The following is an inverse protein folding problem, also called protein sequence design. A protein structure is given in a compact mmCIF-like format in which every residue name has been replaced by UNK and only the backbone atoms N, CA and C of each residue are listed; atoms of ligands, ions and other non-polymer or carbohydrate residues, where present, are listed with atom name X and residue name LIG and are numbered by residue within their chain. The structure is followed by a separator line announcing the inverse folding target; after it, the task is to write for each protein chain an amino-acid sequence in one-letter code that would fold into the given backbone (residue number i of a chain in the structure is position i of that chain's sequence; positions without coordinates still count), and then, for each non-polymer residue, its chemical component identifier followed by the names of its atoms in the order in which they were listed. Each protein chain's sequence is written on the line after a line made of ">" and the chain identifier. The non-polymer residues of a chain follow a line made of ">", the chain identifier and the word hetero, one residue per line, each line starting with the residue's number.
data_IF_466587427803
#
_entry.id   IF_466587427803
#
_cell.length_a   1.000
_cell.length_b   1.000
_cell.length_c   1.000
_cell.angle_alpha   90.00
_cell.angle_beta   90.00
_cell.angle_gamma   90.00
#
_symmetry.space_group_name_H-M   'P 1'
#
loop_
_entity.id
_entity.type
_entity.pdbx_description
1 polymer ?
#
# COMPACT_ATOMS: atom_id res chain seq x y z
N UNK A 1 0.19 -23.62 -14.53
CA UNK A 1 -0.21 -22.44 -14.52
C UNK A 1 -0.17 -21.67 -13.05
N UNK A 2 0.30 -20.82 -12.80
CA UNK A 2 0.03 -19.69 -11.65
C UNK A 2 -1.07 -19.36 -11.70
N UNK A 3 -1.58 -19.02 -10.19
CA UNK A 3 -3.02 -18.67 -10.07
C UNK A 3 -2.73 -17.12 -9.10
N UNK A 4 -3.18 -15.90 -9.51
CA UNK A 4 -3.17 -15.14 -8.49
C UNK A 4 -4.28 -14.12 -8.16
N UNK A 5 -4.32 -13.14 -7.38
CA UNK A 5 -5.74 -12.41 -6.78
C UNK A 5 -5.05 -11.61 -7.05
N UNK A 6 -5.63 -10.41 -7.10
CA UNK A 6 -5.01 -8.98 -7.10
C UNK A 6 -6.50 -8.62 -6.29
N UNK A 7 -5.85 -7.51 -5.15
CA UNK A 7 -6.54 -6.74 -4.46
C UNK A 7 -6.41 -5.37 -4.48
N UNK A 8 -7.40 -4.52 -4.98
CA UNK A 8 -7.16 -3.12 -4.99
C UNK A 8 -7.59 -2.19 -3.73
N UNK A 9 -6.93 -1.02 -3.08
CA UNK A 9 -7.40 -0.33 -1.50
C UNK A 9 -7.15 1.18 -2.40
N UNK A 10 -7.51 2.12 -1.47
CA UNK A 10 -7.35 3.34 -1.99
C UNK A 10 -7.37 3.98 -0.88
N UNK A 11 -6.60 4.81 -0.51
CA UNK A 11 -6.64 5.19 0.76
C UNK A 11 -5.68 6.73 1.05
N UNK A 12 -6.90 7.86 1.58
CA UNK A 12 -6.09 9.31 1.46
C UNK A 12 -5.30 9.30 2.79
N UNK A 13 -3.79 9.65 1.89
CA UNK A 13 -2.68 9.83 3.41
C UNK A 13 -1.59 10.98 2.90
N UNK A 14 -0.89 11.24 3.80
CA UNK A 14 -0.03 12.36 3.39
C UNK A 14 1.51 11.90 3.80
N UNK A 15 2.16 12.61 3.30
CA UNK A 15 3.91 12.26 3.46
C UNK A 15 4.72 13.46 2.82
N UNK A 16 5.66 13.20 3.14
CA UNK A 16 7.07 14.16 2.39
C UNK A 16 8.49 13.46 1.71
N UNK A 17 8.89 13.81 1.10
CA UNK A 17 9.86 14.03 0.58
C UNK A 17 11.28 14.86 0.79
N UNK A 18 11.93 14.61 2.10
CA UNK A 18 12.67 15.52 3.02
C UNK A 18 13.56 16.32 1.59
N UNK A 19 14.35 15.25 1.47
CA UNK A 19 15.83 15.51 -0.04
C UNK A 19 15.06 15.40 -1.16
N UNK A 20 14.27 16.21 -1.31
CA UNK A 20 13.39 16.25 -2.25
C UNK A 20 14.82 17.27 -3.27
N UNK A 21 15.25 16.94 -5.15
CA UNK A 21 15.70 17.63 -5.82
C UNK A 21 15.28 18.88 -6.06
N UNK A 22 15.69 19.74 -6.64
CA UNK A 22 15.27 21.37 -6.70
C UNK A 22 14.27 21.03 -7.82
N UNK A 23 14.44 20.22 -8.63
CA UNK A 23 13.43 20.28 -9.74
C UNK A 23 11.58 19.76 -9.28
N UNK A 24 11.58 19.18 -7.92
CA UNK A 24 10.56 18.82 -7.28
C UNK A 24 10.63 19.09 -5.58
N UNK A 25 11.36 20.56 -5.62
CA UNK A 25 11.45 20.89 -3.90
C UNK A 25 10.23 20.82 -3.23
N UNK A 26 9.12 21.56 -4.23
CA UNK A 26 7.92 21.64 -3.34
C UNK A 26 7.32 20.05 -2.52
N UNK A 27 8.08 18.94 -3.05
CA UNK A 27 7.74 17.72 -2.33
C UNK A 27 8.27 17.65 -0.89
N UNK A 28 8.61 18.15 -0.42
CA UNK A 28 9.75 17.63 0.61
C UNK A 28 8.42 18.40 1.83
N UNK A 29 7.98 19.71 1.49
CA UNK A 29 6.46 19.49 2.67
C UNK A 29 5.77 18.18 2.20
N UNK A 30 4.83 18.15 3.87
CA UNK A 30 4.24 17.37 4.13
C UNK A 30 2.79 17.97 2.86
N UNK A 31 2.71 16.89 1.86
CA UNK A 31 1.54 16.70 0.94
C UNK A 31 0.77 15.79 1.40
N UNK A 32 -0.72 16.01 0.64
CA UNK A 32 -1.88 14.88 0.16
C UNK A 32 -2.13 14.02 -0.79
N UNK A 33 -2.10 12.76 -1.07
CA UNK A 33 -2.51 12.27 -2.37
C UNK A 33 -3.63 10.86 -1.75
N UNK A 34 -3.90 10.52 -2.88
CA UNK A 34 -4.76 9.36 -2.64
C UNK A 34 -4.11 8.36 -3.22
N UNK A 35 -3.46 7.67 -2.28
CA UNK A 35 -2.94 6.23 -2.92
C UNK A 35 -3.39 5.02 -3.17
N UNK A 36 -3.42 4.88 -3.97
CA UNK A 36 -4.18 3.19 -4.85
C UNK A 36 -3.01 2.11 -4.34
N UNK A 37 -3.12 0.88 -4.01
CA UNK A 37 -2.77 0.02 -3.46
C UNK A 37 -3.10 -0.98 -4.01
N UNK A 38 -2.34 -1.51 -4.98
CA UNK A 38 -2.53 -3.24 -5.80
C UNK A 38 -1.96 -4.35 -4.89
N UNK A 39 -2.31 -5.52 -4.58
CA UNK A 39 -1.35 -6.57 -4.11
C UNK A 39 -1.94 -7.94 -4.50
N UNK A 40 -0.88 -8.34 -4.81
CA UNK A 40 -1.13 -9.76 -5.14
C UNK A 40 -0.76 -10.57 -4.60
N UNK A 41 -1.43 -11.72 -4.55
CA UNK A 41 -1.45 -13.15 -4.12
C UNK A 41 -1.01 -14.35 -4.31
N UNK A 42 -0.38 -15.04 -4.50
CA UNK A 42 -0.49 -16.23 -5.61
C UNK A 42 -1.31 -17.35 -4.82
N UNK A 43 -2.21 -18.32 -5.55
CA UNK A 43 -2.67 -19.40 -4.63
C UNK A 43 -2.46 -21.03 -5.31
N UNK A 44 -3.08 -21.57 -4.91
CA UNK A 44 -2.76 -22.96 -5.23
C UNK A 44 -4.15 -23.70 -5.50
N UNK A 45 -5.49 -23.35 -4.97
CA UNK A 45 -6.82 -23.29 -5.89
C UNK A 45 -7.88 -22.45 -5.75
N UNK A 46 -8.92 -22.87 -6.68
CA UNK A 46 -10.01 -21.80 -7.20
C UNK A 46 -10.84 -21.56 -6.32
N UNK A 47 -10.96 -22.07 -5.04
CA UNK A 47 -12.18 -21.40 -3.86
C UNK A 47 -11.87 -20.72 -3.10
N UNK A 48 -11.39 -19.49 -3.52
CA UNK A 48 -10.90 -18.39 -2.77
C UNK A 48 -9.99 -18.73 -1.39
N UNK A 49 -8.78 -18.67 -1.58
CA UNK A 49 -8.11 -19.34 -0.90
C UNK A 49 -7.93 -17.72 -0.31
N UNK A 50 -7.87 -16.74 -0.92
CA UNK A 50 -7.51 -15.41 -0.40
C UNK A 50 -9.18 -14.62 -0.60
N UNK A 51 -9.87 -14.60 -0.07
CA UNK A 51 -11.10 -13.55 -0.41
C UNK A 51 -10.38 -12.18 -0.46
N UNK A 52 -11.12 -11.69 -1.79
CA UNK A 52 -10.75 -10.57 -1.94
C UNK A 52 -11.01 -9.35 -1.08
N UNK A 53 -12.63 -9.38 -0.68
CA UNK A 53 -13.12 -8.45 0.10
C UNK A 53 -12.98 -8.53 1.42
N UNK A 54 -12.43 -9.44 2.23
CA UNK A 54 -11.72 -9.82 3.35
C UNK A 54 -10.65 -9.21 3.30
N UNK A 55 -9.44 -9.30 2.63
CA UNK A 55 -8.10 -9.09 2.67
C UNK A 55 -8.02 -7.77 2.49
N UNK A 56 -8.75 -7.22 1.62
CA UNK A 56 -9.00 -5.57 0.97
C UNK A 56 -9.47 -5.00 2.77
N UNK A 57 -10.38 -6.05 3.14
CA UNK A 57 -10.77 -5.07 4.49
C UNK A 57 -10.01 -5.14 5.92
N UNK A 58 -8.88 -6.22 5.47
CA UNK A 58 -7.54 -6.49 6.50
C UNK A 58 -6.10 -5.47 6.65
N UNK A 59 -6.14 -5.25 4.65
CA UNK A 59 -5.25 -3.85 3.93
C UNK A 59 -5.57 -3.14 4.87
N UNK A 60 -6.39 -2.68 4.91
CA UNK A 60 -7.25 -1.49 4.88
C UNK A 60 -7.07 -1.02 6.76
N UNK A 61 -7.50 -1.98 7.63
CA UNK A 61 -7.67 -2.07 8.77
C UNK A 61 -6.26 -2.21 9.33
N UNK A 62 -4.92 -2.64 8.86
CA UNK A 62 -3.72 -2.46 9.27
C UNK A 62 -3.09 -1.64 8.91
N UNK A 63 -3.49 -0.85 7.64
CA UNK A 63 -3.05 0.64 7.33
C UNK A 63 -3.41 1.61 8.43
N UNK A 64 -4.42 1.55 8.63
CA UNK A 64 -5.20 2.53 9.58
C UNK A 64 -4.61 2.74 10.74
N UNK A 65 -4.38 0.97 11.13
CA UNK A 65 -4.04 1.22 12.69
C UNK A 65 -2.01 1.46 12.93
N UNK A 66 -1.99 1.51 11.79
CA UNK A 66 -0.03 1.91 12.06
C UNK A 66 0.25 3.34 11.83
N UNK A 67 -0.75 3.67 10.67
CA UNK A 67 -0.93 5.21 10.33
C UNK A 67 -1.29 5.76 10.25
N UNK A 68 -3.20 5.54 10.81
CA UNK A 68 -4.08 6.46 10.94
C UNK A 68 -5.17 6.37 10.18
N UNK A 69 -5.94 7.53 9.85
CA UNK A 69 -7.17 7.69 8.80
C UNK A 69 -7.68 8.65 9.25
N UNK A 70 -6.88 10.25 8.27
CA UNK A 70 -6.12 9.44 6.81
C UNK A 70 -4.47 9.15 7.25
N UNK A 71 -4.33 8.46 6.64
CA UNK A 71 -2.91 8.00 6.51
C UNK A 71 -1.00 9.17 6.72
N UNK A 72 -0.56 8.75 7.81
CA UNK A 72 0.14 9.83 8.03
C UNK A 72 1.64 9.04 7.70
N UNK A 73 2.19 9.09 6.34
CA UNK A 73 3.11 8.01 6.05
C UNK A 73 4.51 8.93 6.64
N UNK A 74 4.85 10.13 7.02
CA UNK A 74 6.07 10.82 7.35
C UNK A 74 6.64 11.20 6.13
N UNK A 75 8.13 10.38 6.13
CA UNK A 75 9.15 10.76 5.14
C UNK A 75 9.09 8.95 4.22
N UNK A 76 8.08 8.63 4.34
CA UNK A 76 7.86 7.37 3.24
C UNK A 76 7.78 7.65 1.83
N UNK A 77 7.98 6.93 0.99
CA UNK A 77 7.89 6.43 -0.56
C UNK A 77 7.00 5.81 -0.38
N UNK A 78 6.01 5.71 -2.11
CA UNK A 78 5.79 4.68 -2.51
C UNK A 78 5.92 3.28 -1.72
N UNK A 79 7.43 3.34 -2.46
CA UNK A 79 8.50 2.00 -1.87
C UNK A 79 8.16 1.60 -0.87
N UNK A 80 8.47 2.29 0.13
CA UNK A 80 8.53 2.06 1.74
C UNK A 80 7.32 1.42 1.75
N UNK A 81 5.75 2.21 1.53
CA UNK A 81 4.97 1.59 1.56
C UNK A 81 4.60 0.33 0.97
N UNK A 82 4.79 0.42 -0.05
CA UNK A 82 5.11 -1.06 -0.76
C UNK A 82 5.82 -2.38 0.56
N UNK A 83 6.68 -1.87 0.78
CA UNK A 83 7.85 -2.82 1.35
C UNK A 83 7.15 -2.92 2.79
N UNK A 84 6.39 -2.12 3.64
CA UNK A 84 5.92 -2.22 4.61
C UNK A 84 4.84 -3.28 4.89
N UNK A 85 3.76 -3.19 3.48
CA UNK A 85 2.85 -4.32 3.36
C UNK A 85 4.14 -5.56 3.20
N UNK A 86 4.47 -5.54 2.16
CA UNK A 86 5.07 -7.06 1.40
C UNK A 86 5.85 -7.53 3.09
N UNK A 87 6.45 -6.98 4.00
CA UNK A 87 6.88 -7.29 5.27
C UNK A 87 5.27 -7.40 6.35
N UNK A 88 4.30 -7.11 6.41
CA UNK A 88 3.31 -7.41 6.91
C UNK A 88 2.50 -8.63 6.80
N UNK A 89 2.18 -8.97 5.83
CA UNK A 89 1.46 -9.49 5.07
C UNK A 89 2.08 -11.00 4.20
N UNK A 90 2.60 -12.12 4.59
CA UNK A 90 3.45 -13.01 4.82
C UNK A 90 3.02 -13.41 3.27
N UNK A 91 1.38 -13.53 2.88
CA UNK A 91 0.96 -14.09 1.71
C UNK A 91 1.14 -13.51 0.55
N UNK A 92 1.55 -11.88 1.14
CA UNK A 92 1.48 -11.17 -0.35
C UNK A 92 2.70 -11.63 -0.74
N UNK A 93 2.61 -12.10 -2.43
CA UNK A 93 3.76 -11.68 -3.83
C UNK A 93 4.20 -10.44 -4.20
N UNK A 94 3.46 -9.48 -4.10
CA UNK A 94 3.78 -8.48 -4.98
C UNK A 94 2.79 -7.05 -4.09
N UNK A 95 3.63 -6.31 -4.17
CA UNK A 95 2.65 -5.36 -3.84
C UNK A 95 3.52 -3.61 -4.52
N UNK A 96 2.14 -3.03 -5.47
CA UNK A 96 2.35 -2.19 -6.10
C UNK A 96 1.98 -0.62 -5.33
N UNK A 97 2.47 0.84 -5.26
CA UNK A 97 1.90 1.77 -4.48
C UNK A 97 2.18 3.13 -5.32
N UNK A 98 0.60 3.51 -6.26
CA UNK A 98 0.63 4.79 -6.55
C UNK A 98 0.50 6.01 -6.05
N UNK A 99 0.80 7.27 -6.70
CA UNK A 99 -0.21 8.49 -5.89
C UNK A 99 -0.46 9.56 -7.30
#
# INVERSE_FOLDING_TARGET
>A
MIKKVITYNQVIGFHSYPDAPASCAYLSKRHRHVFIISCEFKVSHNNREIEINTMQEQLAANLQKEFGSPCEFGSFSCEDVATWLLNRFSEMSEAKVLE
#
